data_IF_518737242407
#
_entry.id   IF_518737242407
#
_cell.length_a   1.000
_cell.length_b   1.000
_cell.length_c   1.000
_cell.angle_alpha   90.00
_cell.angle_beta   90.00
_cell.angle_gamma   90.00
#
_symmetry.space_group_name_H-M   'P 1'
#
loop_
_entity.id
_entity.type
_entity.pdbx_description
1 polymer ?
#
# COMPACT_ATOMS: atom_id res chain seq x y z
N UNK A 1 -6.53 37.78 -1.34
CA UNK A 1 -7.29 36.28 -1.52
C UNK A 1 -7.21 35.55 -0.66
N UNK A 2 -7.69 35.19 0.27
CA UNK A 2 -7.73 33.95 1.29
C UNK A 2 -8.66 32.93 0.59
N UNK A 3 -7.17 32.19 0.38
CA UNK A 3 -7.77 30.64 -0.15
C UNK A 3 -7.98 29.70 0.90
N UNK A 4 -8.75 29.18 0.71
CA UNK A 4 -9.43 28.56 1.91
C UNK A 4 -7.96 27.34 2.38
N UNK A 5 -7.72 27.20 3.63
CA UNK A 5 -6.98 25.93 3.71
C UNK A 5 -7.18 24.59 3.60
N UNK A 6 -9.07 23.92 3.21
CA UNK A 6 -8.78 22.76 2.88
C UNK A 6 -8.93 22.19 1.66
N UNK A 7 -8.41 23.25 0.82
CA UNK A 7 -8.33 22.70 -0.66
C UNK A 7 -7.26 22.46 -1.40
N UNK A 8 -6.23 22.54 -0.72
CA UNK A 8 -4.57 21.99 -0.53
C UNK A 8 -4.73 20.25 -0.78
N UNK A 9 -4.49 19.61 -1.58
CA UNK A 9 -4.19 17.64 -1.58
C UNK A 9 -5.53 17.68 -1.28
N UNK A 10 -7.01 18.08 -1.38
CA UNK A 10 -8.76 17.88 -1.27
C UNK A 10 -8.54 16.32 -2.03
N UNK A 11 -8.32 15.95 -2.75
CA UNK A 11 -8.10 14.92 -3.97
C UNK A 11 -7.58 13.57 -2.81
N UNK A 12 -6.74 14.18 -2.25
CA UNK A 12 -6.13 12.76 -1.46
C UNK A 12 -6.77 12.78 0.01
N UNK A 13 -6.84 11.04 0.11
CA UNK A 13 -6.95 10.79 1.20
C UNK A 13 -6.63 10.78 2.58
N UNK A 14 -6.59 11.29 4.19
CA UNK A 14 -6.07 11.08 5.01
C UNK A 14 -4.34 12.11 5.24
N UNK A 15 -3.58 11.44 5.74
CA UNK A 15 -2.28 11.86 5.72
C UNK A 15 -2.27 13.78 6.19
N UNK A 16 -3.07 13.85 7.20
CA UNK A 16 -3.75 15.36 7.42
C UNK A 16 -2.31 16.03 8.16
N UNK A 17 -1.56 15.59 8.67
CA UNK A 17 -0.50 16.45 9.36
C UNK A 17 0.65 16.02 8.14
N UNK A 18 1.21 15.42 7.59
CA UNK A 18 1.83 15.48 6.50
C UNK A 18 1.80 16.70 5.21
N UNK A 19 0.18 16.53 5.07
CA UNK A 19 -0.42 17.96 4.21
C UNK A 19 -0.71 18.92 4.57
N UNK A 20 -0.75 19.36 5.85
CA UNK A 20 -0.41 20.85 7.10
C UNK A 20 0.80 20.93 6.81
N UNK A 21 2.20 19.86 6.93
CA UNK A 21 3.21 20.41 6.98
C UNK A 21 4.07 21.23 5.34
N UNK A 22 3.37 20.10 4.01
CA UNK A 22 3.59 20.45 3.17
C UNK A 22 2.92 21.87 2.72
N UNK A 23 1.31 21.80 2.89
CA UNK A 23 1.25 23.29 2.91
C UNK A 23 1.91 24.49 3.82
N UNK A 24 2.34 24.11 4.61
CA UNK A 24 3.85 25.36 4.92
C UNK A 24 4.45 25.25 4.47
N UNK A 25 5.21 24.62 3.91
CA UNK A 25 6.30 24.86 2.66
C UNK A 25 6.00 25.70 1.39
N UNK A 26 4.75 25.02 1.27
CA UNK A 26 4.37 25.66 -0.22
C UNK A 26 3.64 27.36 -0.18
N UNK A 27 3.73 27.87 1.27
CA UNK A 27 3.19 28.81 1.24
C UNK A 27 4.52 29.86 1.51
N UNK A 28 5.68 29.44 1.91
CA UNK A 28 6.46 29.71 1.98
C UNK A 28 7.48 29.72 0.37
N UNK A 29 7.05 29.24 -0.56
CA UNK A 29 7.35 28.76 -1.55
C UNK A 29 6.95 29.58 -2.77
N UNK A 30 5.59 30.30 -2.32
CA UNK A 30 4.59 31.17 -3.17
C UNK A 30 5.45 32.93 -2.71
N UNK A 31 5.93 32.81 -1.40
CA UNK A 31 6.12 33.98 -1.28
C UNK A 31 7.82 34.04 -1.29
N UNK A 32 8.64 32.86 -1.88
CA UNK A 32 10.27 33.18 -1.65
C UNK A 32 10.71 32.64 -3.04
N UNK A 33 9.47 31.68 -3.51
CA UNK A 33 10.12 30.76 -5.25
C UNK A 33 11.40 30.20 -4.34
N UNK A 34 11.29 29.39 -3.38
CA UNK A 34 12.19 28.37 -2.83
C UNK A 34 11.79 27.67 -2.04
N UNK A 35 11.30 26.15 -2.25
CA UNK A 35 11.13 25.23 -1.61
C UNK A 35 12.43 24.43 -1.20
N UNK A 36 12.21 24.37 0.21
CA UNK A 36 13.14 23.15 0.97
C UNK A 36 13.16 21.81 0.17
N UNK A 37 14.23 20.88 0.42
CA UNK A 37 14.17 19.41 -0.28
C UNK A 37 13.76 18.96 1.16
N UNK A 38 12.94 17.87 0.38
CA UNK A 38 11.65 17.42 1.62
C UNK A 38 12.09 15.77 1.74
N UNK A 39 12.20 15.09 2.75
CA UNK A 39 12.28 13.68 2.53
C UNK A 39 10.91 12.97 3.07
N UNK A 40 10.23 11.80 2.18
CA UNK A 40 9.44 11.50 2.81
C UNK A 40 9.59 10.22 3.37
N UNK A 41 9.01 9.75 4.15
CA UNK A 41 9.45 8.74 5.16
C UNK A 41 7.65 7.75 5.52
N UNK A 42 7.54 6.52 5.17
CA UNK A 42 6.62 5.86 5.63
C UNK A 42 6.92 4.95 5.07
N UNK A 43 5.80 3.42 5.82
CA UNK A 43 5.74 2.28 5.33
C UNK A 43 5.50 2.20 3.86
N UNK A 44 5.40 1.14 3.13
CA UNK A 44 5.07 0.68 1.73
C UNK A 44 3.67 0.87 1.45
N UNK A 45 3.07 1.67 0.93
CA UNK A 45 1.54 1.77 0.47
C UNK A 45 1.17 2.92 1.21
N UNK A 46 1.66 3.82 1.98
CA UNK A 46 1.07 5.31 2.79
C UNK A 46 1.13 5.88 1.79
N UNK A 47 1.79 6.24 0.36
CA UNK A 47 1.02 7.31 -0.22
C UNK A 47 2.07 8.24 -0.62
N UNK A 48 3.61 8.00 -0.38
CA UNK A 48 4.91 9.03 -0.31
C UNK A 48 4.54 9.37 -1.76
N UNK A 49 5.08 8.26 -2.70
CA UNK A 49 5.33 8.90 -4.28
C UNK A 49 3.66 9.59 -4.97
N UNK A 50 3.01 9.08 -4.18
CA UNK A 50 1.36 10.46 -4.47
C UNK A 50 1.51 11.99 -3.77
N UNK A 51 1.73 11.59 -2.80
CA UNK A 51 1.86 13.08 -2.20
C UNK A 51 2.99 14.33 -2.50
N UNK A 52 4.05 13.48 -3.01
CA UNK A 52 5.32 14.04 -3.97
C UNK A 52 5.00 14.62 -4.95
N UNK A 53 4.16 13.47 -5.44
CA UNK A 53 3.63 13.97 -7.09
C UNK A 53 2.47 15.36 -7.12
N UNK A 54 1.63 15.11 -5.91
CA UNK A 54 0.46 16.31 -5.46
C UNK A 54 1.39 17.68 -5.11
N UNK A 55 2.33 17.23 -4.47
CA UNK A 55 3.40 18.78 -4.24
C UNK A 55 4.07 19.09 -5.56
N UNK A 56 4.74 18.51 -5.94
CA UNK A 56 5.06 18.78 -7.45
C UNK A 56 4.24 19.68 -8.14
N UNK A 57 3.28 19.14 -8.69
CA UNK A 57 2.38 19.89 -9.26
C UNK A 57 1.65 21.47 -9.19
N UNK A 58 2.30 21.53 -7.70
CA UNK A 58 1.94 22.62 -7.12
C UNK A 58 2.93 23.59 -6.87
N UNK A 59 4.08 23.25 -7.46
CA UNK A 59 5.01 24.18 -7.29
C UNK A 59 5.42 24.52 -8.79
N UNK A 60 5.27 25.93 -8.98
CA UNK A 60 5.27 26.88 -10.50
C UNK A 60 6.80 26.80 -10.81
N UNK A 61 6.87 27.15 -11.87
CA UNK A 61 7.74 27.70 -12.54
C UNK A 61 7.81 29.52 -12.58
N UNK A 62 9.26 29.91 -12.35
CA UNK A 62 9.14 31.28 -12.55
C UNK A 62 9.17 32.08 -13.61
N UNK A 63 10.01 31.78 -14.28
CA UNK A 63 10.53 32.07 -15.98
C UNK A 63 9.23 31.14 -17.50
N UNK A 64 8.37 30.42 -16.81
CA UNK A 64 7.78 29.60 -17.52
C UNK A 64 5.98 29.69 -17.39
N UNK A 65 5.64 29.98 -18.55
CA UNK A 65 3.86 30.37 -18.84
C UNK A 65 3.55 29.31 -19.94
N UNK A 66 2.14 28.80 -19.66
CA UNK A 66 1.28 28.29 -20.66
C UNK A 66 0.49 29.42 -21.61
N UNK A 67 0.12 28.60 -22.56
CA UNK A 67 -0.48 29.68 -23.99
C UNK A 67 -0.98 30.31 -23.38
N UNK A 68 -1.94 30.80 -22.53
CA UNK A 68 -2.87 31.59 -21.50
C UNK A 68 -2.24 33.01 -20.43
N UNK A 69 -0.60 32.37 -20.47
CA UNK A 69 -0.05 33.08 -19.86
C UNK A 69 0.25 33.22 -18.14
N UNK A 70 -0.80 32.32 -17.57
CA UNK A 70 -0.26 31.45 -16.21
C UNK A 70 0.86 30.88 -16.15
N UNK A 71 1.31 30.55 -14.76
CA UNK A 71 2.41 30.10 -14.44
C UNK A 71 2.40 28.72 -14.78
N UNK A 72 3.43 28.00 -15.42
CA UNK A 72 3.41 26.58 -15.94
C UNK A 72 4.16 25.62 -14.36
N UNK A 73 3.96 24.31 -13.98
CA UNK A 73 4.30 23.97 -13.00
C UNK A 73 5.82 23.07 -13.17
N UNK A 74 6.55 23.19 -12.71
CA UNK A 74 7.94 22.80 -12.89
C UNK A 74 7.64 21.03 -13.45
N UNK A 75 8.75 20.64 -14.30
CA UNK A 75 8.86 19.80 -14.79
C UNK A 75 8.84 18.98 -13.57
N UNK A 76 8.44 18.20 -13.59
CA UNK A 76 8.13 16.79 -12.68
C UNK A 76 8.97 14.87 -12.89
N UNK A 77 10.20 14.99 -12.66
CA UNK A 77 10.51 13.32 -12.63
C UNK A 77 10.90 12.92 -11.43
N UNK A 78 10.46 11.85 -11.85
CA UNK A 78 10.45 10.42 -10.46
C UNK A 78 11.51 9.87 -11.03
N UNK A 79 12.46 9.10 -10.50
CA UNK A 79 13.53 8.15 -10.53
C UNK A 79 13.39 6.91 -9.21
N UNK A 80 13.52 6.17 -10.13
CA UNK A 80 13.56 4.99 -9.33
C UNK A 80 14.74 4.70 -8.88
N UNK A 81 15.47 4.73 -7.64
CA UNK A 81 17.29 4.78 -6.80
C UNK A 81 17.52 3.65 -7.42
N UNK A 82 16.86 2.96 -7.70
CA UNK A 82 17.42 0.83 -7.51
C UNK A 82 18.26 0.63 -9.26
N UNK A 83 17.63 1.93 -10.15
CA UNK A 83 18.30 2.11 -11.53
C UNK A 83 19.30 2.80 -11.49
N UNK A 84 19.69 3.86 -10.48
CA UNK A 84 20.78 4.31 -10.92
C UNK A 84 22.03 3.54 -10.25
N UNK A 85 23.07 3.02 -10.99
CA UNK A 85 24.53 2.74 -10.55
C UNK A 85 25.66 3.36 -10.18
N UNK A 86 26.33 4.33 -10.62
CA UNK A 86 26.76 5.55 -10.17
C UNK A 86 26.66 7.08 -10.47
N UNK A 87 27.68 7.88 -10.14
CA UNK A 87 27.28 9.30 -10.79
C UNK A 87 27.74 9.66 -12.24
N UNK A 88 28.07 8.93 -12.88
CA UNK A 88 27.94 8.74 -14.42
C UNK A 88 26.50 8.52 -14.84
N UNK A 89 25.17 8.17 -14.55
CA UNK A 89 24.01 7.81 -14.95
C UNK A 89 23.59 9.12 -14.30
N UNK A 90 23.83 9.19 -12.88
CA UNK A 90 23.21 11.12 -12.28
C UNK A 90 23.20 11.96 -13.04
N UNK A 91 24.81 11.57 -13.80
CA UNK A 91 24.99 13.28 -14.36
C UNK A 91 24.42 13.42 -15.90
N UNK A 92 24.39 12.27 -16.89
CA UNK A 92 24.48 12.11 -18.10
C UNK A 92 22.40 11.66 -18.13
N UNK A 93 21.51 11.02 -17.48
CA UNK A 93 20.44 10.72 -17.52
C UNK A 93 19.33 11.62 -16.70
N UNK A 94 19.81 12.52 -15.48
CA UNK A 94 19.02 13.14 -14.85
C UNK A 94 19.80 14.71 -15.27
N UNK A 95 21.02 14.69 -14.85
CA UNK A 95 21.22 16.42 -14.52
C UNK A 95 21.34 17.00 -16.20
N UNK A 96 22.23 16.53 -16.91
CA UNK A 96 21.79 17.34 -18.12
C UNK A 96 20.88 17.27 -18.67
N UNK A 97 19.81 16.37 -18.65
CA UNK A 97 18.40 16.64 -19.91
C UNK A 97 17.47 16.96 -19.10
N UNK A 98 17.62 17.00 -17.57
CA UNK A 98 16.48 17.73 -16.75
C UNK A 98 16.71 18.77 -16.23
N UNK A 99 17.82 19.27 -15.48
CA UNK A 99 18.18 20.04 -14.24
C UNK A 99 18.75 21.05 -15.47
N UNK A 100 19.59 20.85 -16.46
CA UNK A 100 20.52 22.03 -16.93
C UNK A 100 19.74 23.12 -17.58
N UNK A 101 19.59 24.02 -17.30
CA UNK A 101 18.72 24.75 -17.87
C UNK A 101 17.62 25.03 -17.68
N UNK A 102 17.00 24.17 -16.65
CA UNK A 102 15.37 24.41 -16.34
C UNK A 102 15.10 24.16 -15.31
N UNK A 103 13.85 24.44 -14.83
CA UNK A 103 13.53 24.49 -13.57
C UNK A 103 12.54 23.18 -13.32
N UNK A 104 12.65 22.30 -12.36
CA UNK A 104 12.28 20.96 -12.22
C UNK A 104 12.29 20.71 -10.87
N UNK A 105 11.15 19.68 -10.70
CA UNK A 105 11.49 18.79 -9.30
C UNK A 105 11.22 17.34 -9.43
N UNK A 106 12.61 17.31 -9.11
CA UNK A 106 13.11 15.86 -9.31
C UNK A 106 12.27 15.15 -7.67
N UNK A 107 12.03 13.54 -8.17
CA UNK A 107 11.49 12.92 -7.04
C UNK A 107 12.80 11.80 -6.98
N UNK A 108 13.83 11.59 -5.90
CA UNK A 108 14.54 10.00 -5.89
C UNK A 108 13.52 8.90 -4.83
N UNK A 109 13.02 8.50 -5.66
CA UNK A 109 11.97 6.95 -4.97
C UNK A 109 12.75 6.41 -4.22
N UNK A 110 12.59 5.53 -3.16
CA UNK A 110 13.43 3.86 -2.54
C UNK A 110 14.54 4.47 -2.48
N UNK A 111 15.10 6.17 -2.02
CA UNK A 111 16.03 6.28 -1.79
C UNK A 111 17.33 5.89 -0.79
N UNK A 112 16.93 4.80 -0.19
CA UNK A 112 18.04 4.11 0.41
C UNK A 112 18.80 2.98 -0.37
N UNK A 113 18.19 3.34 -1.69
CA UNK A 113 18.91 1.88 -2.74
C UNK A 113 19.82 3.08 -3.33
N UNK A 114 20.31 4.10 -2.71
CA UNK A 114 21.21 4.95 -3.96
C UNK A 114 22.59 4.77 -3.13
N UNK A 115 23.57 4.49 -4.16
CA UNK A 115 25.09 3.87 -4.14
C UNK A 115 25.59 5.37 -3.46
N UNK A 116 26.34 4.98 -3.10
CA UNK A 116 27.43 5.71 -1.77
C UNK A 116 28.02 7.15 -2.63
N UNK A 117 28.47 6.56 -3.86
CA UNK A 117 29.40 7.72 -4.78
C UNK A 117 28.05 8.89 -5.06
N UNK A 118 27.04 8.56 -5.18
CA UNK A 118 25.83 8.99 -5.32
C UNK A 118 25.02 10.25 -4.91
N UNK A 119 25.05 9.70 -3.82
CA UNK A 119 24.69 9.96 -2.27
C UNK A 119 25.67 11.32 -1.83
N UNK A 120 26.78 10.90 -1.72
CA UNK A 120 27.79 12.14 -1.93
C UNK A 120 27.71 13.23 -2.79
N UNK A 121 28.01 12.89 -3.82
CA UNK A 121 27.42 13.63 -5.19
C UNK A 121 25.86 14.56 -4.72
N UNK A 122 25.40 14.30 -4.19
CA UNK A 122 23.80 14.92 -3.52
C UNK A 122 24.14 15.41 -2.68
N UNK A 123 25.10 15.10 -1.65
CA UNK A 123 25.70 16.07 -0.61
C UNK A 123 26.04 17.51 -1.21
N UNK A 124 26.98 17.44 -2.24
CA UNK A 124 27.08 18.81 -2.79
C UNK A 124 26.11 19.64 -3.22
N UNK A 125 25.53 18.40 -4.42
CA UNK A 125 23.98 19.08 -4.96
C UNK A 125 23.27 19.91 -3.98
N UNK A 126 23.13 19.33 -2.63
CA UNK A 126 21.76 19.73 -1.87
C UNK A 126 22.77 20.97 -0.57
N UNK A 127 23.46 21.54 -0.98
CA UNK A 127 24.51 22.16 -0.06
C UNK A 127 23.77 23.27 -0.20
N UNK A 128 23.17 23.94 1.31
CA UNK A 128 22.44 25.43 1.54
C UNK A 128 23.10 26.25 0.77
N UNK A 129 24.71 26.64 1.20
CA UNK A 129 25.00 27.24 0.57
C UNK A 129 24.50 28.26 -0.35
N UNK A 130 23.79 29.52 -0.49
CA UNK A 130 23.76 30.13 -1.87
C UNK A 130 24.66 30.38 -2.75
N UNK A 131 25.91 30.78 -2.33
CA UNK A 131 27.47 31.34 -3.02
C UNK A 131 27.56 30.29 -3.66
N UNK A 132 27.33 28.89 -3.48
CA UNK A 132 28.00 28.30 -3.94
C UNK A 132 26.87 27.56 -5.18
N UNK A 133 26.74 28.09 -6.14
CA UNK A 133 26.28 28.04 -7.84
C UNK A 133 27.33 26.47 -7.88
N UNK A 134 26.80 25.38 -8.28
CA UNK A 134 27.59 24.61 -7.88
C UNK A 134 27.92 24.23 -9.29
N UNK A 135 29.87 24.48 -9.54
CA UNK A 135 30.36 23.92 -10.53
C UNK A 135 30.41 22.05 -9.89
N UNK A 136 29.97 21.75 -10.69
CA UNK A 136 30.08 20.04 -10.71
C UNK A 136 31.25 19.67 -11.69
N UNK A 137 32.25 19.23 -10.63
CA UNK A 137 33.07 18.51 -11.81
C UNK A 137 33.33 17.19 -11.87
N UNK A 138 33.09 16.63 -13.04
CA UNK A 138 32.55 15.58 -13.50
C UNK A 138 33.22 14.76 -14.74
N UNK A 139 34.36 13.82 -14.45
CA UNK A 139 35.52 13.59 -15.69
C UNK A 139 36.76 14.74 -15.84
N UNK A 140 36.66 14.78 -16.90
CA UNK A 140 37.50 16.09 -16.97
C UNK A 140 36.69 17.42 -17.68
N UNK A 141 35.18 17.61 -17.47
CA UNK A 141 34.39 18.66 -17.72
C UNK A 141 34.14 19.18 -16.45
N UNK A 142 33.74 20.27 -16.04
CA UNK A 142 33.44 21.55 -15.16
C UNK A 142 32.02 21.58 -15.86
N UNK A 143 30.89 21.24 -14.94
CA UNK A 143 29.50 21.67 -15.38
C UNK A 143 29.13 22.37 -14.24
N UNK A 144 28.64 23.90 -14.91
CA UNK A 144 28.02 24.53 -13.87
C UNK A 144 26.68 24.31 -14.04
N UNK A 145 25.82 24.10 -12.66
CA UNK A 145 24.44 23.90 -12.32
C UNK A 145 24.22 25.07 -11.59
N UNK A 146 22.48 25.90 -11.81
CA UNK A 146 21.98 26.01 -10.79
C UNK A 146 20.87 25.82 -9.93
N UNK A 147 21.11 25.04 -8.94
CA UNK A 147 20.45 24.29 -8.42
C UNK A 147 19.47 25.19 -7.45
N UNK A 148 19.35 26.40 -7.72
CA UNK A 148 18.76 27.15 -6.47
C UNK A 148 17.64 27.26 -6.58
N UNK A 149 16.68 26.78 -7.97
CA UNK A 149 15.35 27.15 -8.23
C UNK A 149 14.84 25.22 -8.37
N UNK A 150 15.96 24.45 -7.86
CA UNK A 150 15.54 22.75 -8.17
C UNK A 150 14.75 22.64 -6.90
N UNK A 151 13.67 21.92 -6.35
CA UNK A 151 13.55 21.10 -5.44
C UNK A 151 13.94 19.43 -5.49
N UNK A 152 14.59 19.23 -4.73
CA UNK A 152 14.70 17.71 -4.45
C UNK A 152 13.85 17.29 -3.66
N UNK A 153 13.42 16.01 -3.76
CA UNK A 153 12.27 15.20 -3.12
C UNK A 153 13.35 13.88 -2.93
N UNK A 154 12.98 13.18 -2.03
CA UNK A 154 13.14 11.88 -1.74
C UNK A 154 12.37 10.94 -1.30
N UNK A 155 12.02 9.63 -1.10
CA UNK A 155 11.11 8.99 -0.52
C UNK A 155 11.84 7.79 -0.27
N UNK A 156 11.64 7.07 0.96
CA UNK A 156 11.89 6.03 1.62
C UNK A 156 11.09 5.19 2.44
N UNK A 157 11.24 3.96 2.43
CA UNK A 157 10.54 3.21 3.79
C UNK A 157 11.37 2.98 5.02
N UNK A 158 12.43 2.79 4.80
CA UNK A 158 13.86 2.01 5.80
C UNK A 158 14.79 3.70 5.85
N UNK A 159 14.19 5.14 6.42
CA UNK A 159 14.81 6.13 7.13
C UNK A 159 16.23 5.49 7.69
N UNK A 160 16.20 4.74 8.71
CA UNK A 160 17.39 4.32 9.75
C UNK A 160 18.79 3.73 8.68
N UNK A 161 18.13 3.40 7.47
CA UNK A 161 19.39 3.14 6.08
C UNK A 161 19.88 4.15 5.46
N UNK A 162 19.44 5.45 5.00
CA UNK A 162 19.63 6.56 4.33
C UNK A 162 20.84 7.10 5.24
N UNK A 163 21.48 7.12 4.42
CA UNK A 163 22.65 8.72 4.76
C UNK A 163 22.66 9.71 5.68
N UNK A 164 22.77 9.66 6.98
CA UNK A 164 22.28 11.01 8.12
C UNK A 164 22.50 12.02 7.35
N UNK A 165 23.54 12.73 6.23
CA UNK A 165 24.14 13.87 6.54
C UNK A 165 23.04 14.38 4.98
N UNK A 166 22.25 13.17 4.26
CA UNK A 166 21.44 13.37 3.24
C UNK A 166 20.01 13.84 3.65
N UNK A 167 19.64 13.16 4.68
CA UNK A 167 18.27 13.45 5.72
C UNK A 167 18.50 14.75 6.15
N UNK A 168 19.89 15.09 7.05
CA UNK A 168 20.28 16.58 7.48
C UNK A 168 19.50 17.87 6.70
N UNK A 169 20.03 17.69 5.23
CA UNK A 169 19.45 18.36 3.99
C UNK A 169 18.44 18.71 3.75
N UNK A 170 17.20 17.53 3.97
CA UNK A 170 15.97 17.39 3.99
C UNK A 170 15.14 18.23 5.13
N UNK A 171 14.12 18.42 4.56
CA UNK A 171 12.94 18.91 5.68
C UNK A 171 11.96 16.91 5.55
N UNK A 172 12.14 16.43 6.45
CA UNK A 172 11.56 15.30 6.96
C UNK A 172 9.84 15.49 7.24
N UNK A 173 9.39 14.83 6.30
CA UNK A 173 7.54 14.55 5.55
C UNK A 173 7.40 13.07 6.62
N UNK A 174 6.61 12.87 7.67
CA UNK A 174 6.30 11.63 7.86
C UNK A 174 4.91 11.31 7.28
N UNK A 175 4.14 9.96 7.06
CA UNK A 175 3.06 9.71 6.72
C UNK A 175 3.01 8.41 7.53
N UNK A 176 1.63 8.64 7.95
CA UNK A 176 1.23 7.44 8.83
C UNK A 176 0.31 6.26 7.95
N UNK A 177 0.02 5.21 8.69
CA UNK A 177 -0.51 4.11 8.09
C UNK A 177 -1.90 5.01 8.25
N UNK A 178 -3.09 4.59 7.02
CA UNK A 178 -4.35 4.62 7.05
C UNK A 178 -5.51 4.11 7.69
N UNK A 179 -6.36 4.80 8.53
CA UNK A 179 -7.49 4.23 9.08
C UNK A 179 -8.10 3.32 8.10
N UNK A 180 -8.73 2.25 9.01
CA UNK A 180 -9.87 1.64 7.69
C UNK A 180 -11.00 2.53 7.58
N UNK A 181 -11.62 3.78 7.94
CA UNK A 181 -12.63 4.28 7.37
C UNK A 181 -11.48 5.21 5.79
N UNK A 182 -10.03 5.70 6.60
CA UNK A 182 -9.63 6.25 5.12
C UNK A 182 -9.51 5.31 4.10
N UNK A 183 -9.16 3.77 4.58
CA UNK A 183 -9.02 2.61 3.54
C UNK A 183 -10.35 2.64 2.41
N UNK A 184 -11.72 2.47 3.14
CA UNK A 184 -12.87 2.27 2.48
C UNK A 184 -13.01 3.78 1.99
N UNK A 185 -12.44 4.95 2.00
CA UNK A 185 -12.59 6.05 0.99
C UNK A 185 -12.03 5.85 0.31
N UNK A 186 -10.91 5.30 0.34
CA UNK A 186 -9.51 4.71 -1.16
C UNK A 186 -10.78 3.98 -2.28
N UNK A 187 -11.07 2.79 -1.45
CA UNK A 187 -12.17 1.95 -2.32
C UNK A 187 -12.90 2.28 -3.25
N UNK A 188 -13.64 3.06 -2.19
CA UNK A 188 -15.01 3.84 -2.86
C UNK A 188 -14.53 5.24 -3.82
N UNK A 189 -13.58 5.95 -3.84
CA UNK A 189 -13.41 7.14 -4.60
C UNK A 189 -12.34 6.22 -6.17
N UNK A 190 -12.23 4.80 -5.55
CA UNK A 190 -11.65 4.49 -7.35
C UNK A 190 -12.37 3.24 -7.71
N UNK A 191 -13.84 3.43 -7.05
CA UNK A 191 -15.24 3.05 -7.68
C UNK A 191 -16.22 3.76 -7.25
N UNK A 192 -16.07 5.02 -8.18
CA UNK A 192 -17.24 5.58 -7.89
C UNK A 192 -18.63 5.21 -8.21
N UNK A 193 -18.81 4.82 -9.55
CA UNK A 193 -20.42 4.03 -9.69
C UNK A 193 -20.74 3.10 -8.92
N UNK A 194 -19.95 2.44 -7.83
CA UNK A 194 -20.27 1.68 -7.46
C UNK A 194 -21.12 1.51 -5.71
N UNK A 195 -22.24 1.56 -5.58
CA UNK A 195 -23.10 1.23 -4.47
C UNK A 195 -22.74 -0.11 -3.24
N UNK A 196 -22.53 0.44 -2.29
CA UNK A 196 -21.77 -0.50 -1.45
C UNK A 196 -22.68 -0.96 -0.32
N UNK A 197 -22.86 -2.09 0.15
CA UNK A 197 -24.13 -2.09 1.63
C UNK A 197 -23.50 -1.65 2.57
N UNK A 198 -24.09 -1.28 3.41
CA UNK A 198 -23.76 -0.52 4.26
C UNK A 198 -22.57 -1.22 5.57
N UNK A 199 -21.68 -0.47 5.82
CA UNK A 199 -20.92 -0.83 6.65
C UNK A 199 -19.51 -1.59 6.12
N UNK A 200 -20.08 -2.39 5.02
CA UNK A 200 -18.99 -3.17 3.70
C UNK A 200 -17.63 -2.84 3.77
N UNK A 201 -17.83 -1.31 3.56
CA UNK A 201 -16.42 -0.97 2.99
C UNK A 201 -15.37 -0.74 4.73
N UNK A 202 -16.31 -0.74 5.35
CA UNK A 202 -15.27 -1.20 6.86
C UNK A 202 -14.47 -2.27 7.25
N UNK A 203 -15.69 -3.15 6.97
CA UNK A 203 -15.48 -4.67 6.50
C UNK A 203 -13.91 -5.33 5.93
N UNK A 204 -14.14 -4.81 4.54
CA UNK A 204 -13.20 -5.06 3.03
C UNK A 204 -11.94 -4.28 3.83
N UNK A 205 -12.15 -2.83 4.33
CA UNK A 205 -10.92 -2.27 5.10
C UNK A 205 -10.00 -2.75 6.21
N UNK A 206 -10.41 -3.81 6.94
CA UNK A 206 -9.69 -4.53 7.97
C UNK A 206 -9.46 -5.74 7.19
N UNK A 207 -9.18 -5.87 6.08
CA UNK A 207 -8.10 -7.12 5.15
C UNK A 207 -6.83 -6.03 4.65
N UNK A 208 -7.15 -4.86 4.32
CA UNK A 208 -6.12 -3.86 3.74
C UNK A 208 -4.84 -3.44 4.42
N UNK A 209 -5.05 -4.02 5.85
CA UNK A 209 -3.18 -3.58 6.11
C UNK A 209 -2.91 -2.05 6.22
N UNK A 210 -3.32 -1.43 6.32
CA UNK A 210 -3.07 -0.02 6.66
C UNK A 210 -2.25 0.60 5.19
N UNK A 211 -2.96 -0.09 4.08
CA UNK A 211 -1.76 0.24 2.81
C UNK A 211 -2.91 0.68 1.98
N UNK A 212 -2.56 1.88 1.42
CA UNK A 212 -3.60 1.99 0.04
C UNK A 212 -3.39 1.60 -1.23
N UNK A 213 -2.44 0.72 -1.43
CA UNK A 213 -1.59 0.55 -2.85
C UNK A 213 -2.45 -0.91 -3.02
N UNK A 214 -3.21 -1.89 -1.21
CA UNK A 214 -3.86 -2.85 -1.22
C UNK A 214 -5.32 -2.12 -1.61
N UNK A 215 -5.83 -1.28 -1.04
CA UNK A 215 -7.06 -0.96 -1.21
C UNK A 215 -7.33 -0.63 -2.44
N UNK A 216 -6.31 0.19 -3.70
CA UNK A 216 -6.74 -0.12 -4.96
C UNK A 216 -6.78 -1.32 -5.54
N UNK A 217 -5.60 -2.10 -5.53
CA UNK A 217 -5.78 -3.60 -5.90
C UNK A 217 -6.84 -4.06 -5.81
N UNK A 218 -7.48 -4.19 -4.51
CA UNK A 218 -8.60 -4.64 -4.17
C UNK A 218 -9.65 -4.19 -4.70
N UNK A 219 -9.80 -2.82 -4.64
CA UNK A 219 -11.12 -2.11 -5.61
C UNK A 219 -10.98 -2.36 -7.18
N UNK A 220 -9.77 -2.71 -7.82
CA UNK A 220 -9.82 -3.46 -9.44
C UNK A 220 -10.20 -4.56 -9.35
N UNK A 221 -9.70 -5.73 -8.00
CA UNK A 221 -10.42 -7.39 -8.34
C UNK A 221 -11.96 -7.09 -8.26
N UNK A 222 -12.42 -6.39 -7.18
CA UNK A 222 -13.86 -5.70 -7.17
C UNK A 222 -14.63 -4.90 -8.75
N UNK A 223 -13.91 -4.55 -9.07
CA UNK A 223 -14.21 -3.68 -10.43
C UNK A 223 -14.62 -5.10 -11.61
N UNK A 224 -13.38 -6.04 -11.58
CA UNK A 224 -13.68 -6.86 -12.58
C UNK A 224 -14.76 -7.97 -12.54
N UNK A 225 -14.56 -8.22 -11.06
CA UNK A 225 -15.94 -9.93 -10.54
C UNK A 225 -17.20 -8.55 -10.98
N UNK A 226 -17.12 -7.35 -10.80
CA UNK A 226 -18.73 -6.72 -10.91
C UNK A 226 -18.60 -6.47 -12.32
N UNK A 227 -18.03 -6.20 -13.28
CA UNK A 227 -18.05 -6.21 -14.68
C UNK A 227 -17.91 -7.64 -15.25
N UNK A 228 -17.92 -8.87 -14.48
CA UNK A 228 -18.01 -10.27 -14.96
C UNK A 228 -19.38 -10.44 -14.30
N UNK A 229 -19.91 -9.81 -13.49
CA UNK A 229 -21.71 -10.30 -13.15
C UNK A 229 -22.54 -9.18 -13.60
N UNK A 230 -22.18 -8.66 -14.30
CA UNK A 230 -22.86 -7.41 -14.82
C UNK A 230 -23.69 -6.46 -13.95
N UNK A 231 -22.87 -6.20 -13.00
CA UNK A 231 -23.42 -5.68 -11.92
C UNK A 231 -22.91 -4.01 -11.28
N UNK A 232 -23.71 -3.20 -10.61
CA UNK A 232 -23.32 -2.03 -10.22
C UNK A 232 -23.04 -1.68 -8.30
N UNK A 233 -23.98 -2.94 -8.10
CA UNK A 233 -24.13 -2.89 -6.88
C UNK A 233 -23.30 -3.92 -5.78
N UNK A 234 -22.41 -3.64 -5.25
CA UNK A 234 -21.64 -4.58 -4.64
C UNK A 234 -22.06 -4.67 -3.12
N UNK A 235 -22.53 -5.94 -2.86
CA UNK A 235 -22.97 -6.46 -1.51
C UNK A 235 -22.61 -8.02 -0.59
N UNK A 236 -22.31 -8.05 0.64
CA UNK A 236 -21.78 -8.50 1.53
C UNK A 236 -21.33 -10.43 0.89
N UNK A 237 -22.68 -10.41 -0.29
CA UNK A 237 -22.38 -11.98 -0.53
C UNK A 237 -21.07 -11.96 -1.70
N UNK A 238 -21.31 -10.94 -2.45
CA UNK A 238 -20.17 -10.55 -3.54
C UNK A 238 -18.72 -10.54 -2.57
N UNK A 239 -18.72 -9.90 -1.54
CA UNK A 239 -17.84 -9.89 -0.76
C UNK A 239 -16.72 -11.11 -0.33
N UNK A 240 -18.14 -12.50 -0.02
CA UNK A 240 -17.74 -13.38 0.45
C UNK A 240 -17.65 -14.48 -0.65
N UNK A 241 -17.91 -14.43 -1.52
CA UNK A 241 -17.37 -14.35 -2.96
C UNK A 241 -15.95 -14.52 -2.97
N UNK A 242 -15.39 -13.37 -3.14
CA UNK A 242 -14.13 -12.49 -3.53
C UNK A 242 -13.30 -13.44 -2.30
N UNK A 243 -13.35 -13.34 -1.43
CA UNK A 243 -12.81 -13.80 0.01
C UNK A 243 -12.23 -15.59 -0.07
N UNK A 244 -13.70 -16.00 -0.94
CA UNK A 244 -13.85 -17.12 -1.47
C UNK A 244 -12.29 -17.90 -2.43
N UNK A 245 -12.80 -16.99 -3.59
CA UNK A 245 -12.26 -16.80 -4.69
C UNK A 245 -10.58 -16.77 -4.79
N UNK A 246 -10.38 -15.26 -3.57
CA UNK A 246 -8.92 -14.85 -3.50
C UNK A 246 -8.31 -15.69 -2.34
N UNK A 247 -8.42 -16.49 -1.75
CA UNK A 247 -8.27 -16.89 -0.74
C UNK A 247 -7.83 -15.60 0.90
N UNK A 248 -8.67 -14.66 0.47
CA UNK A 248 -8.59 -13.69 1.79
C UNK A 248 -8.77 -14.05 3.13
N UNK A 249 -8.09 -14.08 3.80
CA UNK A 249 -7.96 -14.63 5.58
C UNK A 249 -8.63 -12.87 6.70
N UNK A 250 -9.28 -13.32 7.32
CA UNK A 250 -9.68 -12.22 7.90
C UNK A 250 -8.45 -11.64 8.71
N UNK A 251 -8.99 -10.42 8.90
CA UNK A 251 -7.13 -9.27 9.23
C UNK A 251 -6.26 -9.70 8.29
N UNK A 252 -7.06 -9.97 6.49
CA UNK A 252 -6.01 -10.19 5.82
C UNK A 252 -4.28 -10.56 5.98
N UNK A 253 -3.87 -12.07 6.88
CA UNK A 253 -2.83 -12.67 6.82
C UNK A 253 -3.13 -13.28 5.82
N UNK A 254 -1.75 -13.87 5.50
CA UNK A 254 -1.08 -14.57 4.45
C UNK A 254 -0.88 -15.75 5.12
N UNK A 255 -0.91 -16.81 3.97
CA UNK A 255 -0.97 -18.22 4.44
C UNK A 255 0.67 -18.41 5.20
N UNK A 256 1.50 -17.82 5.29
CA UNK A 256 3.10 -18.20 6.11
C UNK A 256 2.70 -17.35 7.52
N UNK A 257 1.79 -16.61 7.45
CA UNK A 257 1.45 -15.52 9.10
C UNK A 257 0.28 -16.31 9.74
N UNK A 258 -1.06 -16.76 8.84
CA UNK A 258 -1.06 -18.69 9.95
C UNK A 258 -0.28 -19.40 10.13
N UNK A 259 0.53 -19.90 9.16
CA UNK A 259 1.45 -21.32 9.18
C UNK A 259 2.25 -20.79 10.63
N UNK A 260 3.18 -19.59 11.00
CA UNK A 260 3.76 -18.70 11.97
C UNK A 260 2.65 -18.99 13.06
N UNK A 261 1.55 -18.75 12.89
CA UNK A 261 0.44 -18.64 14.43
C UNK A 261 0.57 -19.88 15.02
N UNK A 262 0.02 -21.19 13.75
CA UNK A 262 -0.50 -22.56 13.69
C UNK A 262 0.75 -23.20 14.90
N UNK A 263 2.24 -22.94 14.57
CA UNK A 263 3.42 -23.34 15.04
C UNK A 263 3.50 -22.77 16.66
N UNK A 264 3.28 -21.61 16.76
CA UNK A 264 3.37 -20.87 17.90
C UNK A 264 1.94 -21.44 18.97
N UNK A 265 1.20 -21.91 18.20
CA UNK A 265 -0.17 -22.33 19.28
C UNK A 265 0.42 -23.76 19.68
N UNK A 266 1.18 -24.55 19.00
CA UNK A 266 1.68 -25.75 19.77
C UNK A 266 2.59 -26.08 20.16
N UNK A 267 3.22 -24.94 20.67
CA UNK A 267 4.04 -24.67 21.72
C UNK A 267 4.16 -23.47 23.18
N UNK A 268 4.92 -23.74 23.81
CA UNK A 268 4.47 -22.58 24.86
C UNK A 268 5.26 -21.42 24.63
N UNK A 269 6.56 -20.94 23.88
CA UNK A 269 7.56 -20.63 23.33
C UNK A 269 8.11 -20.89 22.21
N UNK A 270 8.21 -20.45 21.80
CA UNK A 270 9.28 -20.61 19.81
C UNK A 270 10.12 -19.96 19.77
N UNK A 271 11.39 -20.25 19.32
CA UNK A 271 12.15 -20.10 18.92
C UNK A 271 12.16 -19.23 17.57
N UNK A 272 12.69 -18.03 17.18
CA UNK A 272 13.36 -17.31 15.61
C UNK A 272 13.62 -18.42 15.08
N UNK A 273 14.81 -19.27 15.25
CA UNK A 273 15.37 -19.93 14.40
C UNK A 273 14.49 -21.25 14.12
N UNK A 274 13.33 -22.35 15.03
CA UNK A 274 12.77 -22.51 15.03
C UNK A 274 11.45 -22.55 13.95
N UNK A 275 10.87 -21.35 14.21
CA UNK A 275 9.86 -20.52 12.84
C UNK A 275 10.46 -20.27 11.76
N UNK A 276 12.19 -20.07 11.14
CA UNK A 276 12.49 -19.86 10.07
C UNK A 276 12.57 -21.40 9.61
N UNK A 277 13.09 -22.41 9.98
CA UNK A 277 13.00 -23.92 9.83
C UNK A 277 11.58 -24.14 9.35
N UNK A 278 10.57 -24.03 9.55
CA UNK A 278 9.21 -24.48 9.65
C UNK A 278 8.44 -23.66 8.84
N UNK A 279 8.95 -22.23 8.46
CA UNK A 279 8.47 -21.84 7.47
C UNK A 279 8.89 -21.95 6.17
N UNK A 280 10.31 -22.18 5.95
CA UNK A 280 11.70 -22.44 5.13
C UNK A 280 11.95 -21.06 4.39
N UNK A 281 12.69 -20.06 5.96
CA UNK A 281 12.02 -18.61 5.38
C UNK A 281 13.66 -18.51 6.07
N UNK A 282 14.16 -17.00 6.12
CA UNK A 282 15.56 -16.42 6.53
C UNK A 282 14.33 -15.92 8.03
N UNK A 283 15.72 -15.92 9.13
CA UNK A 283 15.33 -15.12 10.40
C UNK A 283 14.99 -13.87 9.63
N UNK A 284 15.94 -12.86 8.90
CA UNK A 284 15.90 -11.56 9.13
C UNK A 284 14.10 -11.25 8.19
N UNK A 285 13.73 -12.48 7.18
CA UNK A 285 12.46 -12.41 6.49
C UNK A 285 11.35 -12.88 7.56
N UNK A 286 11.35 -13.95 8.53
CA UNK A 286 10.61 -13.90 9.54
C UNK A 286 10.09 -12.26 10.10
N UNK A 287 11.16 -11.64 11.16
CA UNK A 287 11.30 -10.83 11.59
C UNK A 287 10.18 -9.34 10.97
N UNK A 288 11.26 -9.43 9.66
CA UNK A 288 10.93 -8.03 9.25
C UNK A 288 9.50 -7.79 8.04
N UNK A 289 9.18 -9.23 7.70
CA UNK A 289 8.06 -8.93 6.64
C UNK A 289 6.54 -9.79 7.26
N UNK A 290 6.38 -10.08 8.20
CA UNK A 290 5.68 -11.42 8.97
C UNK A 290 5.62 -10.97 10.68
N UNK A 291 6.47 -11.34 11.51
CA UNK A 291 6.34 -10.90 13.10
C UNK A 291 6.19 -9.19 13.55
N UNK A 292 6.22 -8.28 12.51
CA UNK A 292 5.85 -6.70 12.86
C UNK A 292 4.33 -6.82 12.54
N UNK A 293 3.86 -7.41 11.38
CA UNK A 293 2.23 -7.19 11.75
C UNK A 293 1.12 -8.06 12.68
N UNK A 294 2.08 -9.25 13.13
CA UNK A 294 1.41 -10.66 14.17
C UNK A 294 0.95 -9.68 15.41
N UNK A 295 2.06 -8.67 15.63
CA UNK A 295 2.73 -8.46 16.72
C UNK A 295 1.61 -7.10 16.78
N UNK A 296 1.47 -6.30 16.05
CA UNK A 296 0.66 -5.31 15.65
C UNK A 296 -0.67 -5.52 15.94
N UNK A 297 -1.25 -6.61 15.07
CA UNK A 297 -2.13 -6.90 15.22
C UNK A 297 -2.82 -7.66 17.31
N UNK A 298 -2.22 -7.95 17.66
CA UNK A 298 -1.63 -8.42 19.31
C UNK A 298 -2.14 -10.03 18.79
N UNK A 299 -1.59 -10.84 17.72
CA UNK A 299 -1.76 -12.00 17.99
C UNK A 299 -0.59 -12.92 18.07
N UNK A 300 0.71 -12.59 18.09
CA UNK A 300 1.64 -12.86 19.06
C UNK A 300 2.54 -12.02 19.77
N UNK A 301 3.28 -12.52 20.64
CA UNK A 301 4.38 -11.20 21.10
C UNK A 301 5.71 -12.30 21.81
N UNK A 302 6.53 -11.22 21.90
CA UNK A 302 8.18 -11.66 21.79
C UNK A 302 7.99 -11.50 23.41
N UNK A 303 8.57 -12.71 23.59
CA UNK A 303 9.37 -13.11 25.51
C UNK A 303 10.47 -13.42 25.28
N UNK A 304 10.91 -13.66 26.75
CA UNK A 304 12.43 -13.61 27.11
C UNK A 304 12.94 -14.91 26.97
N UNK A 305 11.86 -16.24 26.69
CA UNK A 305 12.02 -17.44 26.18
C UNK A 305 11.96 -17.61 24.65
N UNK A 306 11.56 -16.62 23.86
CA UNK A 306 11.14 -16.39 22.58
C UNK A 306 10.08 -15.86 21.51
N UNK A 307 9.23 -15.79 20.95
CA UNK A 307 8.15 -16.06 20.28
C UNK A 307 6.73 -17.03 21.16
N UNK A 308 5.63 -16.12 21.83
CA UNK A 308 4.18 -17.24 21.88
C UNK A 308 3.46 -16.39 21.13
N UNK A 309 2.04 -17.30 21.17
CA UNK A 309 0.80 -16.54 20.26
C UNK A 309 -0.03 -16.10 21.75
N UNK A 310 -0.59 -15.04 21.35
CA UNK A 310 -1.46 -14.19 22.42
C UNK A 310 -2.71 -14.87 22.36
N UNK A 311 -3.78 -14.63 23.76
CA UNK A 311 -4.99 -15.19 23.58
C UNK A 311 -6.08 -14.73 22.83
N UNK A 312 -5.73 -13.70 22.13
CA UNK A 312 -6.40 -13.14 20.65
C UNK A 312 -5.77 -13.90 19.01
N UNK A 313 -4.48 -14.50 19.29
CA UNK A 313 -4.04 -15.36 18.25
C UNK A 313 -4.93 -16.23 18.75
N UNK A 314 -4.46 -17.16 19.42
CA UNK A 314 -5.36 -18.87 19.45
C UNK A 314 -7.08 -18.66 19.17
N UNK A 315 -7.96 -17.88 19.79
CA UNK A 315 -9.03 -17.32 19.35
C UNK A 315 -9.19 -17.14 17.69
N UNK A 316 -7.93 -16.84 17.51
CA UNK A 316 -7.69 -16.03 15.75
C UNK A 316 -7.80 -17.50 15.12
N UNK A 317 -7.31 -18.98 15.39
CA UNK A 317 -7.04 -19.95 15.13
C UNK A 317 -8.03 -20.61 14.72
N UNK A 318 -9.13 -20.74 16.38
CA UNK A 318 -10.28 -21.40 16.81
C UNK A 318 -11.36 -20.85 15.54
N UNK A 319 -11.53 -19.81 15.41
CA UNK A 319 -12.37 -18.79 14.17
C UNK A 319 -11.59 -19.46 13.01
N UNK A 320 -10.93 -19.31 12.49
CA UNK A 320 -10.30 -19.99 10.95
C UNK A 320 -10.84 -21.32 11.48
N UNK A 321 -10.61 -22.38 12.23
CA UNK A 321 -11.31 -23.64 11.86
C UNK A 321 -12.46 -23.74 11.43
N UNK A 322 -12.98 -23.00 12.73
CA UNK A 322 -14.64 -23.55 12.53
C UNK A 322 -14.95 -22.34 10.68
N UNK A 323 -14.42 -21.85 10.36
CA UNK A 323 -14.84 -21.21 8.66
C UNK A 323 -14.79 -22.12 8.13
N UNK A 324 -13.11 -22.88 8.31
CA UNK A 324 -13.14 -24.01 7.22
C UNK A 324 -13.63 -25.29 7.33
N UNK A 325 -14.25 -25.46 8.50
CA UNK A 325 -15.26 -26.79 8.25
C UNK A 325 -16.99 -26.74 8.21
N UNK A 326 -17.23 -25.20 8.53
CA UNK A 326 -19.00 -25.09 7.72
C UNK A 326 -18.62 -24.98 5.90
N UNK A 327 -17.22 -24.31 5.53
CA UNK A 327 -17.19 -24.22 4.17
C UNK A 327 -17.16 -25.97 3.55
N UNK A 328 -16.32 -26.50 4.17
CA UNK A 328 -16.16 -27.84 3.88
C UNK A 328 -17.97 -28.96 4.06
N UNK A 329 -18.34 -28.39 5.25
CA UNK A 329 -19.87 -29.16 5.03
C UNK A 329 -20.81 -28.43 4.11
N UNK A 330 -20.50 -27.37 3.68
CA UNK A 330 -21.75 -26.80 2.93
C UNK A 330 -21.29 -27.17 1.11
N UNK A 331 -20.13 -27.26 0.76
CA UNK A 331 -19.41 -28.21 -0.55
C UNK A 331 -19.68 -29.91 -0.15
N UNK A 332 -20.11 -30.42 0.72
CA UNK A 332 -20.56 -31.94 0.66
C UNK A 332 -21.84 -31.79 0.36
N UNK A 333 -22.83 -31.01 0.76
CA UNK A 333 -24.24 -30.55 0.92
C UNK A 333 -25.06 -30.58 -0.64
N UNK A 334 -23.95 -29.20 -1.35
CA UNK A 334 -23.87 -29.20 -3.23
C UNK A 334 -23.46 -30.21 -3.43
N UNK A 335 -22.59 -31.29 -3.47
CA UNK A 335 -21.92 -32.30 -4.07
C UNK A 335 -22.86 -33.65 -3.97
N UNK A 336 -23.85 -33.84 -2.73
CA UNK A 336 -25.07 -34.45 -2.89
C UNK A 336 -25.64 -34.37 -4.24
N UNK A 337 -25.97 -35.15 -5.13
CA UNK A 337 -26.68 -35.86 -6.54
C UNK A 337 -28.23 -35.82 -5.86
N UNK A 338 -28.77 -34.47 -6.30
CA UNK A 338 -30.38 -34.53 -6.21
C UNK A 338 -30.70 -35.94 -7.13
N UNK A 339 -30.90 -36.77 -6.11
CA UNK A 339 -31.47 -38.28 -6.20
C UNK A 339 -32.92 -38.10 -7.30
N UNK A 340 -32.48 -38.47 -8.37
CA UNK A 340 -33.71 -38.29 -9.01
C UNK A 340 -35.13 -39.22 -8.60
N UNK A 341 -36.12 -39.17 -8.84
CA UNK A 341 -37.24 -40.22 -8.57
C UNK A 341 -36.91 -41.16 -9.36
N UNK A 342 -36.68 -42.20 -8.57
CA UNK A 342 -36.68 -43.59 -9.84
C UNK A 342 -38.09 -44.17 -9.28
N UNK A 343 -38.56 -44.20 -11.09
CA UNK A 343 -39.87 -44.02 -11.18
C UNK A 343 -40.04 -45.71 -11.08
N UNK A 344 -40.70 -46.30 -10.21
CA UNK A 344 -40.77 -47.88 -9.77
C UNK A 344 -42.13 -48.10 -10.89
N UNK A 345 -41.41 -48.83 -12.05
CA UNK A 345 -42.45 -49.56 -12.86
C UNK A 345 -42.58 -50.79 -12.31
N UNK A 346 -44.19 -50.90 -11.13
CA UNK A 346 -44.81 -51.67 -10.96
C UNK A 346 -45.01 -52.92 -12.25
N UNK A 347 -44.88 -54.10 -12.15
CA UNK A 347 -45.37 -55.30 -13.27
C UNK A 347 -46.79 -54.93 -13.27
N UNK A 348 -47.22 -54.85 -14.29
CA UNK A 348 -49.21 -55.59 -14.47
C UNK A 348 -49.34 -56.19 -13.60
N UNK A 349 -50.48 -56.47 -12.95
CA UNK A 349 -50.60 -57.57 -12.01
C UNK A 349 -51.09 -57.09 -10.41
N UNK A 350 -50.41 -56.47 -9.69
CA UNK A 350 -50.33 -56.53 -8.11
C UNK A 350 -51.32 -55.62 -7.95
N UNK A 351 -52.67 -55.86 -7.60
CA UNK A 351 -53.69 -55.59 -6.66
C UNK A 351 -53.10 -55.27 -5.48
N UNK A 352 -52.96 -54.28 -4.81
CA UNK A 352 -52.46 -53.68 -3.29
C UNK A 352 -54.10 -53.21 -3.02
N UNK A 353 -54.45 -53.66 -2.17
CA UNK A 353 -55.67 -53.45 -1.34
C UNK A 353 -54.88 -52.59 0.03
N UNK A 354 -54.44 -51.36 -0.10
CA UNK A 354 -54.13 -50.71 0.87
C UNK A 354 -55.22 -49.68 1.24
N UNK A 355 -55.48 -49.44 2.19
CA UNK A 355 -56.25 -48.77 3.38
C UNK A 355 -56.28 -47.07 2.79
N UNK A 356 -57.26 -46.83 2.46
CA UNK A 356 -57.01 -45.05 2.71
C UNK A 356 -56.35 -44.31 3.00
N UNK A 357 -55.42 -43.29 2.93
CA UNK A 357 -54.36 -42.74 4.07
C UNK A 357 -53.05 -42.72 3.68
N UNK A 358 -52.60 -43.38 2.93
CA UNK A 358 -50.89 -43.84 2.37
C UNK A 358 -50.00 -43.05 1.20
N UNK A 359 -50.75 -42.14 1.38
CA UNK A 359 -50.41 -41.32 -0.02
C UNK A 359 -49.61 -39.58 -0.02
N UNK A 360 -48.75 -39.57 0.02
CA UNK A 360 -47.72 -38.00 0.27
C UNK A 360 -48.81 -37.09 -0.85
N UNK A 361 -49.64 -36.26 -0.32
CA UNK A 361 -50.17 -35.44 -1.36
C UNK A 361 -49.06 -34.13 -2.54
N UNK A 362 -49.34 -34.28 -3.21
CA UNK A 362 -48.59 -33.53 -3.84
C UNK A 362 -47.80 -32.07 -3.86
#
# INVERSE_FOLDING_TARGET
MQNNKSELFSDLIGQTKAKRRLGFYLKGYNATGICPHLMFVAPKGCGKTTLAKAMGKLLMANDETDLDGNPKPKNFLEINCSTLKNVKQLVNQVLIPHVQHKECTILFDECSELPRDITMALLTILNPNPENRTSFSYDDYVLDFDFSRHTFMFATTEAQTVFHALMDRCERVDLEEYTFSELGKIVNLTLPSVKFDNGLLDDIATVLRGNARAAQKMANNMAVYLKAKGSKVFTRDCWTEIQMELGIAPLGLSPIEIQILGELGKVKDCSLTHLAAKTGLTKACVQRDFEMYLQKMDLMQITTAGRAITKKGKEYLEDLEKEEVYDKAEQIVQEEPKKKPVKIKLPAGVVTNLPDGFLPKN
#
